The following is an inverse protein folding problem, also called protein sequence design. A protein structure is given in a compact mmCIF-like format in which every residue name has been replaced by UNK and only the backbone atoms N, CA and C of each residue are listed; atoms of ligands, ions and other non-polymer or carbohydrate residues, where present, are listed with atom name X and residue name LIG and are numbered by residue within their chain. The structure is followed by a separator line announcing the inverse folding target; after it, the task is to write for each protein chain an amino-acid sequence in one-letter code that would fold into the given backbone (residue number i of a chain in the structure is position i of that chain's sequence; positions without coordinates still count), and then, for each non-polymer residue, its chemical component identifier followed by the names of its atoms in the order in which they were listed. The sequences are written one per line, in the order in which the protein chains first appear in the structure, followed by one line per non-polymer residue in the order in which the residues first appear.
data_IF_378148477905
#
_entry.id   IF_378148477905
#
_cell.length_a   1.000
_cell.length_b   1.000
_cell.length_c   1.000
_cell.angle_alpha   90.00
_cell.angle_beta   90.00
_cell.angle_gamma   90.00
#
_symmetry.space_group_name_H-M   'P 1'
#
loop_
_entity.id
_entity.type
_entity.pdbx_description
1 polymer ?
#
# COMPACT_ATOMS: atom_id res chain seq x y z
N UNK A 1 -13.74 11.71 5.49
CA UNK A 1 -13.92 13.13 4.73
C UNK A 1 -13.19 14.18 5.70
N UNK A 2 -11.90 14.22 6.04
CA UNK A 2 -11.62 15.10 6.84
C UNK A 2 -10.68 16.20 5.91
N UNK A 3 -11.13 17.00 5.29
CA UNK A 3 -9.95 18.20 4.41
C UNK A 3 -9.79 19.25 5.83
N UNK A 4 -8.46 19.58 5.81
CA UNK A 4 -7.44 20.45 7.59
C UNK A 4 -7.35 21.40 6.20
N UNK A 5 -7.20 22.45 5.95
CA UNK A 5 -6.21 23.31 5.83
C UNK A 5 -6.07 24.19 6.58
N UNK A 6 -4.76 24.73 7.16
CA UNK A 6 -3.80 25.13 7.81
C UNK A 6 -4.19 26.47 7.43
N UNK A 7 -4.53 27.82 8.24
CA UNK A 7 -4.48 29.18 8.01
C UNK A 7 -3.22 29.37 9.42
N UNK A 8 -2.92 30.70 9.00
CA UNK A 8 -1.82 31.64 10.32
C UNK A 8 -2.91 32.70 10.01
N UNK A 9 -3.91 33.15 10.96
CA UNK A 9 -4.07 35.01 11.09
C UNK A 9 -4.02 34.95 12.19
N UNK A 10 -3.04 35.95 12.63
CA UNK A 10 -3.47 37.60 13.63
C UNK A 10 -1.98 38.19 13.87
N UNK A 11 -2.31 39.47 13.41
CA UNK A 11 -2.45 40.83 14.10
C UNK A 11 -2.88 42.10 13.35
N UNK A 12 -3.69 42.89 14.25
CA UNK A 12 -4.21 44.07 13.83
C UNK A 12 -3.76 44.43 12.12
N UNK A 13 -4.89 44.89 11.38
CA UNK A 13 -5.07 46.22 10.63
C UNK A 13 -4.70 46.24 9.46
N UNK A 14 -4.17 45.09 8.92
CA UNK A 14 -4.12 44.66 7.49
C UNK A 14 -4.26 43.39 6.73
N UNK A 15 -5.36 43.63 5.49
CA UNK A 15 -5.66 42.41 4.54
C UNK A 15 -4.39 41.70 4.23
N UNK A 16 -4.26 40.89 4.84
CA UNK A 16 -3.06 39.63 4.23
C UNK A 16 -3.48 38.10 3.34
N UNK A 17 -3.40 38.13 2.33
CA UNK A 17 -3.86 37.65 1.71
C UNK A 17 -3.77 35.93 2.54
N UNK A 18 -4.85 35.17 2.47
CA UNK A 18 -4.62 34.16 2.86
C UNK A 18 -3.76 33.12 1.96
N UNK A 19 -2.87 32.80 3.14
CA UNK A 19 -1.39 31.82 2.39
C UNK A 19 -1.37 30.63 2.87
N UNK A 20 -2.06 29.36 2.20
CA UNK A 20 -2.08 28.22 2.06
C UNK A 20 -0.43 27.37 3.18
N UNK A 21 -0.62 26.81 3.63
CA UNK A 21 0.79 26.36 4.04
C UNK A 21 0.39 24.76 3.61
N UNK A 22 0.16 24.16 4.30
CA UNK A 22 -0.31 22.67 3.69
C UNK A 22 -1.65 22.62 3.52
N UNK A 23 -1.52 21.10 2.81
CA UNK A 23 -3.41 20.37 3.09
C UNK A 23 -3.11 19.00 3.39
N UNK A 24 -4.01 18.85 4.17
CA UNK A 24 -3.79 17.21 5.17
C UNK A 24 -5.13 16.44 4.72
N UNK A 25 -4.60 15.57 4.04
CA UNK A 25 -5.51 14.38 3.07
C UNK A 25 -5.00 12.78 3.94
N UNK A 26 -5.97 12.05 3.84
CA UNK A 26 -5.24 10.69 4.14
C UNK A 26 -4.40 9.97 2.51
N UNK A 27 -4.10 9.14 2.46
CA UNK A 27 -2.87 8.55 1.54
C UNK A 27 -3.78 8.72 0.09
N UNK A 28 -4.57 8.48 -0.03
CA UNK A 28 -6.02 8.20 -1.31
C UNK A 28 -6.12 9.85 -2.02
N UNK A 29 -6.63 10.79 -0.59
CA UNK A 29 -6.67 11.63 -1.10
C UNK A 29 -5.90 12.55 -0.99
N UNK A 30 -4.57 12.57 -0.66
CA UNK A 30 -3.09 13.36 -1.40
C UNK A 30 -3.03 13.26 -2.90
N UNK A 31 -3.04 11.32 -3.39
CA UNK A 31 -2.96 11.49 -4.90
C UNK A 31 -4.10 11.78 -5.77
N UNK A 32 -4.99 12.41 -4.86
CA UNK A 32 -5.93 13.04 -6.27
C UNK A 32 -5.36 14.35 -5.89
N UNK A 33 -5.23 15.32 -4.86
CA UNK A 33 -4.69 16.60 -4.63
C UNK A 33 -3.47 16.76 -5.28
N UNK A 34 -2.39 16.00 -4.81
CA UNK A 34 -1.24 16.30 -5.54
C UNK A 34 -1.20 15.76 -6.83
N UNK A 35 -2.47 15.26 -7.21
CA UNK A 35 -1.81 14.62 -9.15
C UNK A 35 -0.96 13.56 -9.40
N UNK A 36 -0.83 12.62 -7.68
CA UNK A 36 -0.05 11.76 -7.64
C UNK A 36 -0.72 10.49 -7.75
N UNK A 37 0.57 9.34 -8.30
CA UNK A 37 0.06 7.96 -8.45
C UNK A 37 -0.02 7.73 -6.84
N UNK A 38 -0.89 6.93 -6.13
CA UNK A 38 -0.87 6.50 -4.88
C UNK A 38 -1.12 4.83 -4.85
N UNK A 39 -0.67 4.21 -5.81
CA UNK A 39 -1.08 3.07 -5.76
C UNK A 39 0.13 1.99 -7.13
N UNK A 40 0.34 0.79 -6.97
CA UNK A 40 1.36 0.29 -7.80
C UNK A 40 2.60 0.93 -7.38
N UNK A 41 3.68 0.76 -8.57
CA UNK A 41 5.19 0.61 -8.15
C UNK A 41 5.59 2.01 -7.60
N UNK A 42 4.86 3.14 -7.58
CA UNK A 42 5.37 4.46 -7.58
C UNK A 42 4.78 5.13 -6.47
N UNK A 43 4.20 4.69 -5.37
CA UNK A 43 3.30 4.99 -4.53
C UNK A 43 3.61 5.86 -3.24
N UNK A 44 5.03 6.02 -3.35
CA UNK A 44 5.96 6.51 -2.02
C UNK A 44 5.92 8.23 -2.41
N UNK A 45 5.35 9.01 -1.96
CA UNK A 45 4.88 10.16 -2.21
C UNK A 45 6.24 10.84 -1.53
N UNK A 46 7.45 10.39 -1.32
CA UNK A 46 8.73 11.06 -1.36
C UNK A 46 9.71 10.88 -1.99
N UNK A 47 10.09 9.34 -2.53
CA UNK A 47 11.12 8.41 -3.33
C UNK A 47 10.47 8.72 -4.70
N UNK A 48 8.85 8.88 -5.24
CA UNK A 48 8.62 9.37 -6.42
C UNK A 48 8.98 8.34 -7.51
N UNK A 49 9.52 8.68 -8.24
CA UNK A 49 10.22 7.59 -9.18
C UNK A 49 11.88 7.42 -8.35
N UNK A 50 12.04 7.13 -7.87
CA UNK A 50 12.76 6.45 -6.63
C UNK A 50 12.42 5.79 -6.24
N UNK A 51 10.80 5.23 -5.85
CA UNK A 51 10.54 4.20 -4.80
C UNK A 51 11.41 2.68 -5.34
N UNK A 52 11.56 2.23 -4.63
CA UNK A 52 11.89 0.60 -4.79
C UNK A 52 10.90 -0.15 -4.43
N UNK A 53 10.36 -0.95 -4.95
CA UNK A 53 8.95 -1.53 -4.60
C UNK A 53 9.71 -3.12 -5.21
N UNK A 54 8.78 -4.41 -4.88
CA UNK A 54 8.78 -5.90 -5.63
C UNK A 54 7.29 -6.13 -5.33
N UNK A 55 7.40 -6.28 -6.98
CA UNK A 55 6.08 -7.35 -6.67
C UNK A 55 5.92 -8.39 -6.43
N UNK A 56 5.21 -9.02 -5.75
CA UNK A 56 4.92 -10.17 -5.32
C UNK A 56 4.36 -11.39 -6.01
N UNK A 57 4.80 -12.94 -6.26
CA UNK A 57 4.02 -13.76 -6.92
C UNK A 57 2.42 -13.87 -6.70
N UNK A 58 1.83 -14.56 -7.64
CA UNK A 58 0.43 -14.41 -7.88
C UNK A 58 -0.09 -15.45 -7.35
N UNK A 59 0.53 -16.43 -7.72
CA UNK A 59 0.39 -17.91 -7.54
C UNK A 59 1.31 -18.46 -6.79
N UNK A 60 2.20 -19.10 -5.90
CA UNK A 60 0.73 -19.24 -4.54
C UNK A 60 0.55 -18.19 -3.92
N UNK A 61 1.29 -16.60 -3.99
CA UNK A 61 1.22 -15.63 -3.18
C UNK A 61 0.39 -14.88 -3.67
N UNK A 62 0.24 -13.53 -2.89
CA UNK A 62 -0.99 -12.37 -2.80
C UNK A 62 -0.74 -11.66 -3.88
N UNK A 63 0.10 -11.34 -5.43
CA UNK A 63 -0.09 -10.71 -6.11
C UNK A 63 0.36 -9.03 -5.00
N UNK A 64 0.89 -9.02 -4.31
CA UNK A 64 1.29 -7.49 -3.78
C UNK A 64 1.81 -7.11 -4.28
N UNK A 65 2.09 -5.81 -4.11
CA UNK A 65 3.38 -4.64 -4.61
C UNK A 65 4.03 -4.37 -3.14
N UNK A 66 5.49 -4.71 -2.61
CA UNK A 66 5.88 -4.66 -1.63
C UNK A 66 6.69 -3.41 -1.44
N UNK A 67 7.08 -2.52 -0.44
CA UNK A 67 8.34 -1.38 -0.62
C UNK A 67 9.51 -1.91 -0.04
N UNK A 68 10.92 -2.57 -0.51
CA UNK A 68 11.51 -3.09 0.66
C UNK A 68 12.34 -2.15 1.07
N UNK A 69 12.60 -0.95 0.11
CA UNK A 69 13.36 0.31 0.29
C UNK A 69 13.54 1.17 1.27
N UNK A 70 12.55 0.83 2.64
CA UNK A 70 12.50 1.38 3.77
C UNK A 70 13.98 1.80 4.31
N UNK A 71 14.95 1.04 4.30
CA UNK A 71 16.51 1.30 5.31
C UNK A 71 17.08 2.41 4.55
N UNK A 72 17.09 2.82 3.58
CA UNK A 72 17.31 3.74 2.59
C UNK A 72 17.53 5.12 3.18
N UNK A 73 16.36 4.87 3.93
CA UNK A 73 16.32 6.49 4.83
C UNK A 73 17.14 6.63 6.31
N UNK A 74 17.59 5.16 6.58
CA UNK A 74 18.35 5.47 8.03
C UNK A 74 19.75 5.96 7.63
N UNK A 75 20.27 6.72 8.39
CA UNK A 75 21.72 7.00 7.93
C UNK A 75 22.83 6.27 7.28
N UNK A 76 23.61 6.50 6.77
CA UNK A 76 24.27 5.35 5.68
C UNK A 76 25.17 4.49 7.37
N UNK A 77 25.70 5.49 8.37
CA UNK A 77 26.30 4.40 9.41
C UNK A 77 25.43 3.42 10.14
N UNK A 78 23.92 3.64 10.10
CA UNK A 78 23.28 3.25 11.19
C UNK A 78 23.13 1.65 10.98
N UNK A 79 23.63 0.87 11.95
CA UNK A 79 23.54 -0.50 12.09
C UNK A 79 22.10 -1.64 11.54
N UNK A 80 21.13 -0.50 11.26
CA UNK A 80 19.85 -1.47 11.08
C UNK A 80 20.05 -1.46 9.19
N UNK A 81 20.86 -0.84 8.57
CA UNK A 81 21.33 -1.48 7.43
C UNK A 81 21.70 -2.51 6.86
N UNK A 82 22.49 -3.06 8.32
CA UNK A 82 23.30 -4.58 8.03
C UNK A 82 22.92 -5.68 8.85
N UNK A 83 21.65 -5.75 9.09
CA UNK A 83 20.61 -6.57 10.04
C UNK A 83 19.32 -7.24 9.10
N UNK A 84 20.76 -7.73 7.86
CA UNK A 84 19.73 -8.83 6.46
C UNK A 84 18.98 -9.74 7.40
N UNK A 85 19.00 -10.14 8.25
CA UNK A 85 18.48 -11.50 9.35
C UNK A 85 16.45 -10.89 9.52
N UNK A 86 16.66 -9.70 9.51
CA UNK A 86 15.21 -9.34 10.22
C UNK A 86 14.17 -8.41 8.58
N UNK A 87 14.92 -8.70 7.85
CA UNK A 87 14.39 -7.53 6.50
C UNK A 87 14.59 -8.82 5.58
N UNK A 88 15.25 -8.29 4.23
CA UNK A 88 14.95 -8.49 2.68
C UNK A 88 16.20 -9.42 2.37
N UNK A 89 17.63 -10.09 3.64
CA UNK A 89 18.61 -11.04 3.24
C UNK A 89 19.76 -10.36 3.15
N UNK A 90 19.41 -8.98 2.77
CA UNK A 90 20.32 -8.24 2.03
C UNK A 90 21.02 -6.95 3.03
N UNK A 91 22.37 -6.88 3.14
CA UNK A 91 22.51 -5.34 3.41
C UNK A 91 22.07 -4.19 2.84
N UNK A 92 21.86 -2.87 3.40
CA UNK A 92 21.17 -1.66 2.33
C UNK A 92 22.75 -0.72 1.85
N UNK A 93 23.36 -0.72 1.71
CA UNK A 93 24.61 0.16 1.24
C UNK A 93 24.15 1.27 0.15
N UNK A 94 22.50 0.90 -0.21
CA UNK A 94 22.29 2.09 -1.05
C UNK A 94 22.45 3.73 -0.28
N UNK A 95 22.59 4.90 -1.32
CA UNK A 95 22.38 5.93 -0.81
C UNK A 95 20.88 6.29 -0.42
N UNK A 96 20.49 7.20 0.51
CA UNK A 96 19.01 8.08 0.61
C UNK A 96 18.35 8.05 -1.10
N UNK A 97 16.95 8.05 -0.86
CA UNK A 97 16.39 8.10 -1.59
C UNK A 97 16.22 9.36 -2.53
N UNK A 98 16.50 9.21 -3.96
CA UNK A 98 16.56 11.03 -4.83
C UNK A 98 14.53 11.59 -4.26
N UNK A 99 14.96 12.57 -3.41
CA UNK A 99 13.74 13.65 -3.17
C UNK A 99 14.16 14.83 -4.39
N UNK A 100 12.73 15.37 -4.95
CA UNK A 100 12.87 16.23 -5.91
C UNK A 100 12.21 17.52 -4.85
N UNK A 101 13.38 18.85 -5.29
CA UNK A 101 12.21 20.55 -4.29
C UNK A 101 10.95 20.26 -5.73
N UNK A 102 10.42 20.99 -4.86
CA UNK A 102 9.16 21.85 -5.65
C UNK A 102 9.48 22.61 -6.21
N UNK A 103 10.97 23.41 -6.84
CA UNK A 103 11.00 24.11 -7.97
C UNK A 103 11.65 23.00 -9.38
N UNK A 104 12.02 22.09 -8.73
CA UNK A 104 12.26 20.45 -9.90
C UNK A 104 10.93 20.13 -10.11
N UNK A 105 9.78 20.24 -9.59
CA UNK A 105 8.87 19.23 -10.01
C UNK A 105 7.72 20.18 -10.20
N UNK A 106 7.90 21.91 -10.13
CA UNK A 106 7.20 22.90 -10.84
C UNK A 106 7.70 22.77 -12.54
N UNK A 107 8.67 23.07 -12.82
CA UNK A 107 9.46 22.91 -14.13
C UNK A 107 9.41 21.61 -14.50
N UNK A 108 9.43 20.23 -13.99
CA UNK A 108 9.04 19.46 -14.55
C UNK A 108 7.51 19.36 -15.28
N UNK A 109 6.46 19.73 -14.41
CA UNK A 109 5.12 19.82 -14.40
C UNK A 109 4.74 20.68 -15.06
N UNK A 110 5.34 21.90 -15.74
CA UNK A 110 5.06 23.00 -16.61
C UNK A 110 5.13 22.45 -17.94
N UNK A 111 6.64 21.95 -18.04
CA UNK A 111 6.99 21.28 -19.52
C UNK A 111 6.30 20.12 -19.95
N UNK A 112 5.91 19.70 -19.05
CA UNK A 112 4.70 18.04 -19.64
C UNK A 112 3.54 18.48 -20.56
N UNK A 113 3.77 18.66 -21.95
CA UNK A 113 3.40 19.12 -22.89
C UNK A 113 1.91 18.04 -22.60
N UNK A 114 1.86 16.66 -22.47
CA UNK A 114 0.78 16.01 -22.36
C UNK A 114 -0.15 16.11 -20.97
N UNK A 115 0.48 16.89 -20.30
CA UNK A 115 -0.29 17.40 -18.74
C UNK A 115 -1.92 17.48 -19.25
N UNK A 116 -2.53 16.59 -18.81
CA UNK A 116 -4.08 16.02 -18.53
C UNK A 116 -4.96 17.52 -18.03
N UNK A 117 -5.80 18.88 -18.71
CA UNK A 117 -6.74 19.65 -18.22
C UNK A 117 -7.43 18.78 -16.93
N UNK A 118 -7.75 19.92 -16.03
CA UNK A 118 -8.48 19.39 -14.99
C UNK A 118 -9.93 19.21 -15.47
N UNK A 119 -10.40 18.10 -14.95
CA UNK A 119 -11.63 17.95 -15.30
C UNK A 119 -12.27 17.23 -16.68
N UNK A 120 -11.64 16.73 -17.16
CA UNK A 120 -11.53 15.54 -18.80
C UNK A 120 -11.49 14.03 -18.26
N UNK A 121 -12.43 13.48 -18.27
CA UNK A 121 -12.07 12.01 -18.93
C UNK A 121 -11.77 11.59 -20.32
N UNK A 122 -10.31 12.07 -20.31
CA UNK A 122 -9.46 11.00 -21.19
C UNK A 122 -8.75 9.94 -20.67
N UNK A 123 -8.46 9.21 -21.90
CA UNK A 123 -7.65 8.00 -22.11
C UNK A 123 -6.12 8.58 -21.04
N UNK A 124 -5.79 8.30 -19.65
CA UNK A 124 -5.01 9.07 -19.21
C UNK A 124 -3.33 8.71 -19.83
N UNK A 125 -2.51 9.93 -20.10
CA UNK A 125 -1.31 9.60 -20.50
C UNK A 125 -0.64 8.82 -19.75
N UNK A 126 0.64 8.28 -19.86
CA UNK A 126 1.45 7.37 -19.26
C UNK A 126 1.78 8.26 -18.03
N UNK A 127 1.82 7.92 -17.00
CA UNK A 127 2.07 9.22 -15.80
C UNK A 127 3.57 9.36 -16.11
N UNK A 128 3.81 11.05 -15.79
CA UNK A 128 4.81 11.88 -16.31
C UNK A 128 5.76 10.54 -14.65
N UNK A 129 7.28 10.44 -16.12
CA UNK A 129 7.95 9.69 -14.74
C UNK A 129 7.29 8.09 -13.80
N UNK A 130 6.08 7.98 -14.56
CA UNK A 130 5.33 6.61 -13.29
C UNK A 130 4.92 7.24 -12.69
N UNK A 131 4.69 8.94 -11.56
CA UNK A 131 4.51 9.68 -10.87
C UNK A 131 3.61 10.27 -11.00
N UNK A 132 3.37 11.05 -12.04
CA UNK A 132 2.55 12.58 -11.58
C UNK A 132 1.38 11.75 -12.83
N UNK A 133 -0.04 11.82 -12.39
CA UNK A 133 -0.70 11.69 -13.39
C UNK A 133 -1.92 13.18 -13.86
N UNK A 134 -1.59 13.99 -13.17
CA UNK A 134 -1.98 15.82 -13.31
C UNK A 134 -0.96 16.35 -12.71
N UNK A 135 -1.39 17.60 -13.27
CA UNK A 135 -0.70 19.23 -12.39
C UNK A 135 -1.95 19.38 -11.63
N UNK A 136 -1.63 19.65 -10.54
CA UNK A 136 -1.96 20.15 -9.50
C UNK A 136 -2.95 21.33 -9.61
N UNK A 137 -3.57 22.32 -9.56
CA UNK A 137 -4.09 23.74 -9.82
C UNK A 137 -2.68 24.71 -8.25
N UNK A 138 -2.37 23.92 -7.75
CA UNK A 138 -1.74 24.48 -6.33
C UNK A 138 -0.58 24.94 -6.98
N UNK A 139 0.04 24.57 -7.82
CA UNK A 139 1.56 25.16 -8.56
C UNK A 139 1.14 26.64 -9.23
N UNK A 140 -0.25 26.74 -9.77
CA UNK A 140 -0.32 27.66 -9.55
C UNK A 140 -0.05 29.18 -8.73
N UNK A 141 0.22 28.62 -7.76
CA UNK A 141 0.52 29.42 -6.15
C UNK A 141 2.50 29.99 -6.15
N UNK A 142 2.53 30.97 -6.63
CA UNK A 142 4.01 31.49 -6.79
C UNK A 142 4.85 30.60 -5.66
N UNK A 143 4.03 30.57 -4.05
CA UNK A 143 5.25 30.07 -3.23
C UNK A 143 5.15 28.50 -2.72
N UNK A 144 4.29 27.67 -3.86
CA UNK A 144 4.17 26.55 -3.65
C UNK A 144 5.17 25.64 -3.74
N UNK A 145 5.97 26.11 -4.71
CA UNK A 145 7.11 25.43 -5.12
C UNK A 145 8.37 25.53 -3.95
N UNK A 146 7.77 26.40 -2.75
CA UNK A 146 9.36 26.56 -1.95
C UNK A 146 8.98 26.08 -0.83
N UNK A 147 7.47 25.63 -0.26
CA UNK A 147 7.27 24.80 0.32
C UNK A 147 7.65 23.58 0.72
N UNK A 148 8.58 22.92 1.29
CA UNK A 148 9.04 22.01 1.66
C UNK A 148 8.05 20.72 1.99
N UNK A 149 6.82 20.96 2.77
CA UNK A 149 5.57 19.92 3.05
C UNK A 149 4.38 20.76 2.59
N UNK A 150 4.16 20.64 0.93
CA UNK A 150 2.83 21.18 0.46
C UNK A 150 1.34 20.09 0.88
N UNK A 151 2.05 18.88 1.04
CA UNK A 151 0.68 18.22 1.22
C UNK A 151 1.34 17.14 2.31
N UNK A 152 0.48 17.47 3.65
CA UNK A 152 0.57 16.69 4.60
C UNK A 152 -0.25 15.09 4.45
N UNK A 153 0.01 13.77 5.40
CA UNK A 153 -0.73 12.66 5.22
C UNK A 153 -1.62 13.34 6.75
N UNK A 154 -2.95 12.78 6.45
CA UNK A 154 -3.66 12.53 8.03
C UNK A 154 -2.97 11.34 8.69
N UNK A 155 -1.97 11.52 9.45
CA UNK A 155 -1.58 10.85 10.65
C UNK A 155 -3.02 10.05 11.48
N UNK A 156 -4.09 11.04 11.75
CA UNK A 156 -5.40 10.06 12.35
C UNK A 156 -5.83 8.61 11.45
N UNK A 157 -5.73 9.03 10.39
CA UNK A 157 -6.20 7.82 9.24
C UNK A 157 -5.03 6.74 9.67
N UNK A 158 -3.99 6.82 9.18
CA UNK A 158 -3.21 6.31 8.57
C UNK A 158 -2.86 5.38 9.92
N UNK A 159 -2.57 5.73 11.14
CA UNK A 159 -2.60 5.07 12.39
C UNK A 159 -3.79 4.34 12.76
N UNK A 160 -5.40 4.79 12.64
CA UNK A 160 -6.27 3.78 12.74
C UNK A 160 -6.05 2.89 11.76
N UNK A 161 -6.15 2.80 10.90
CA UNK A 161 -6.11 1.62 9.95
C UNK A 161 -4.43 0.60 9.77
N UNK A 162 -3.31 1.28 10.87
CA UNK A 162 -2.21 -0.01 10.81
C UNK A 162 -2.12 -0.06 12.07
N UNK A 163 -2.32 0.64 13.15
CA UNK A 163 -2.73 0.02 14.27
C UNK A 163 -3.69 -1.31 14.22
N UNK A 164 -5.62 -1.09 13.32
CA UNK A 164 -6.00 -2.14 13.50
C UNK A 164 -5.42 -3.72 12.64
N UNK A 165 -4.36 -3.21 12.03
CA UNK A 165 -3.82 -3.91 10.93
C UNK A 165 -2.69 -5.15 12.01
N UNK A 166 -2.00 -4.36 12.50
CA UNK A 166 -0.83 -4.70 13.81
C UNK A 166 -2.09 -5.29 14.79
N UNK A 167 -3.23 -5.16 15.70
CA UNK A 167 -3.43 -5.86 16.53
C UNK A 167 -4.15 -7.10 16.20
N UNK A 168 -5.15 -6.99 14.46
CA UNK A 168 -5.42 -8.23 14.17
C UNK A 168 -4.52 -9.03 13.85
N UNK A 169 -3.15 -9.10 13.15
CA UNK A 169 -1.61 -10.51 13.39
C UNK A 169 -1.99 -10.28 14.90
N UNK A 170 -1.29 -9.41 15.89
CA UNK A 170 -0.87 -9.83 16.48
C UNK A 170 -1.84 -10.70 17.23
N UNK A 171 -3.28 -10.45 17.87
CA UNK A 171 -4.30 -11.54 18.25
C UNK A 171 -4.96 -12.22 17.86
N UNK A 172 -4.03 -12.82 16.56
CA UNK A 172 -4.57 -13.79 15.67
C UNK A 172 -6.44 -13.81 15.33
N UNK A 173 -6.42 -12.22 15.01
CA UNK A 173 -8.32 -12.33 14.47
C UNK A 173 -8.60 -12.21 13.18
N UNK A 174 -9.46 -13.53 13.22
CA UNK A 174 -9.94 -14.40 11.58
C UNK A 174 -9.83 -13.49 10.46
N UNK A 175 -10.93 -12.60 11.06
CA UNK A 175 -11.13 -11.20 10.08
C UNK A 175 -10.16 -9.87 9.48
N UNK A 176 -9.31 -10.05 10.75
CA UNK A 176 -9.10 -8.39 11.17
C UNK A 176 -6.98 -9.63 10.43
N UNK A 177 -6.60 -10.58 11.05
CA UNK A 177 -5.39 -10.80 10.54
C UNK A 177 -4.58 -10.38 9.20
N UNK A 178 -3.62 -10.10 8.95
CA UNK A 178 -2.58 -10.00 7.72
C UNK A 178 -2.11 -11.16 7.68
N UNK A 179 -2.05 -12.13 8.60
CA UNK A 179 -1.12 -13.06 8.20
C UNK A 179 -1.99 -14.16 8.08
N UNK A 180 -2.19 -14.50 6.54
CA UNK A 180 -2.55 -15.58 5.79
C UNK A 180 -1.98 -16.43 5.10
N UNK A 181 -2.63 -17.37 3.87
CA UNK A 181 -2.01 -18.18 3.38
C UNK A 181 -0.41 -17.74 2.75
N UNK A 182 -1.72 -16.72 2.16
CA UNK A 182 -0.96 -16.39 0.68
C UNK A 182 0.14 -15.17 1.28
N UNK A 183 0.09 -14.68 2.43
CA UNK A 183 1.32 -13.98 2.93
C UNK A 183 2.29 -15.24 3.55
N UNK A 184 1.59 -16.18 4.04
CA UNK A 184 3.02 -16.97 4.21
C UNK A 184 4.24 -18.08 3.04
N UNK A 185 3.15 -18.32 1.96
CA UNK A 185 4.30 -18.08 0.95
C UNK A 185 4.44 -16.83 0.37
N UNK A 186 4.25 -15.52 0.10
CA UNK A 186 4.87 -14.43 0.29
C UNK A 186 6.70 -14.41 1.09
N UNK A 187 6.57 -14.85 1.91
CA UNK A 187 7.60 -14.72 2.65
C UNK A 187 8.62 -15.71 2.91
N UNK A 188 7.73 -16.86 1.57
CA UNK A 188 8.68 -18.49 1.35
C UNK A 188 9.34 -17.90 -0.30
N UNK A 189 8.25 -17.50 -0.48
CA UNK A 189 8.80 -16.56 -2.23
C UNK A 189 10.36 -15.19 -1.85
N UNK A 190 9.89 -14.68 -0.94
CA UNK A 190 11.10 -13.38 -0.71
C UNK A 190 12.36 -14.41 0.17
N UNK A 191 12.45 -15.57 0.85
CA UNK A 191 13.48 -16.21 1.57
C UNK A 191 13.47 -15.37 2.72
N UNK A 192 12.30 -14.82 3.75
CA UNK A 192 12.45 -14.54 4.77
C UNK A 192 11.89 -14.89 5.86
N UNK A 193 12.25 -15.32 7.26
CA UNK A 193 11.47 -15.55 8.46
C UNK A 193 10.49 -16.94 8.00
N UNK A 194 11.45 -17.62 7.93
CA UNK A 194 11.36 -19.36 7.95
C UNK A 194 10.76 -20.28 8.37
N UNK A 195 10.76 -19.25 9.75
CA UNK A 195 9.86 -20.12 10.74
C UNK A 195 8.52 -19.40 10.57
N UNK A 196 8.32 -18.56 9.69
CA UNK A 196 6.89 -18.65 9.53
C UNK A 196 5.99 -19.05 8.37
N UNK A 197 7.02 -19.63 7.22
CA UNK A 197 6.38 -20.51 5.95
C UNK A 197 5.58 -21.54 6.06
N UNK A 198 4.73 -21.28 4.93
CA UNK A 198 3.08 -22.62 5.05
C UNK A 198 4.07 -23.64 5.61
N UNK A 199 3.87 -24.31 6.30
CA UNK A 199 4.23 -25.56 7.12
C UNK A 199 3.74 -26.75 5.41
N UNK A 200 4.52 -27.75 5.14
CA UNK A 200 4.11 -28.60 4.12
C UNK A 200 2.88 -29.13 4.75
N UNK A 201 2.03 -29.25 3.68
CA UNK A 201 0.50 -30.27 4.19
C UNK A 201 1.35 -31.84 5.02
N UNK A 202 1.36 -31.90 6.09
CA UNK A 202 1.43 -33.35 6.50
C UNK A 202 0.70 -34.27 5.71
N UNK A 203 1.16 -35.10 4.87
CA UNK A 203 0.22 -36.19 4.49
C UNK A 203 -0.46 -37.67 5.28
N UNK A 204 -0.75 -36.74 6.63
CA UNK A 204 -0.88 -38.02 7.55
C UNK A 204 -2.96 -37.99 8.30
N UNK A 205 -3.51 -36.75 7.27
CA UNK A 205 -4.83 -37.19 7.47
C UNK A 205 -5.62 -38.18 6.75
N UNK A 206 -5.38 -39.29 7.50
CA UNK A 206 -6.20 -40.90 6.96
C UNK A 206 -7.16 -40.56 7.62
N UNK A 207 -8.43 -40.28 7.25
CA UNK A 207 -9.17 -40.44 8.01
C UNK A 207 -10.51 -41.06 7.52
N UNK A 208 -10.67 -42.49 7.57
CA UNK A 208 -11.68 -43.33 7.00
C UNK A 208 -13.04 -42.57 7.08
N UNK A 209 -14.13 -42.28 6.48
CA UNK A 209 -15.27 -42.61 6.70
C UNK A 209 -15.93 -43.46 5.28
N UNK A 210 -16.15 -45.03 5.98
CA UNK A 210 -17.10 -45.37 5.44
C UNK A 210 -18.48 -44.85 6.01
N UNK A 211 -19.42 -44.58 4.96
CA UNK A 211 -21.04 -44.99 5.17
C UNK A 211 -21.55 -45.31 3.63
N UNK A 212 -21.63 -46.47 3.96
CA UNK A 212 -23.28 -46.98 3.44
C UNK A 212 -24.56 -46.01 3.00
N UNK A 213 -24.97 -46.11 1.82
CA UNK A 213 -26.45 -45.88 1.70
C UNK A 213 -26.92 -46.63 0.48
N UNK A 214 -28.04 -47.08 0.48
CA UNK A 214 -28.71 -48.13 -0.49
C UNK A 214 -29.14 -47.42 -1.68
N UNK A 215 -29.88 -47.67 -2.70
CA UNK A 215 -30.09 -47.59 -3.68
C UNK A 215 -31.94 -47.14 -3.38
N UNK A 216 -32.37 -46.28 -3.89
CA UNK A 216 -34.12 -45.94 -4.08
C UNK A 216 -34.51 -45.34 -5.60
N UNK A 217 -34.98 -46.02 -6.26
CA UNK A 217 -35.07 -45.27 -7.82
C UNK A 217 -36.24 -43.88 -7.48
N UNK A 218 -36.21 -43.00 -8.63
CA UNK A 218 -36.59 -41.95 -9.73
C UNK A 218 -37.94 -41.23 -9.32
N UNK A 219 -38.13 -40.52 -9.52
CA UNK A 219 -38.67 -39.49 -10.66
C UNK A 219 -38.64 -38.16 -10.66
N UNK A 220 -38.27 -37.58 -12.35
CA UNK A 220 -37.76 -36.53 -13.10
C UNK A 220 -39.10 -35.01 -12.85
N UNK A 221 -38.19 -34.46 -12.18
CA UNK A 221 -38.18 -33.13 -13.63
C UNK A 221 -37.36 -31.95 -13.03
N UNK A 222 -36.60 -31.19 -13.77
CA UNK A 222 -36.03 -30.05 -14.11
C UNK A 222 -36.25 -28.69 -13.67
N UNK A 223 -35.27 -28.46 -12.70
CA UNK A 223 -34.36 -26.72 -13.26
C UNK A 223 -34.54 -25.74 -12.25
N UNK A 224 -33.34 -25.24 -12.24
CA UNK A 224 -32.59 -24.16 -11.45
C UNK A 224 -33.11 -23.48 -10.13
N UNK A 225 -32.77 -24.08 -9.32
CA UNK A 225 -32.43 -23.32 -7.67
C UNK A 225 -31.38 -23.19 -8.10
N UNK A 226 -30.66 -21.65 -8.47
CA UNK A 226 -29.50 -20.72 -7.84
C UNK A 226 -28.41 -22.24 -6.86
N UNK A 227 -27.68 -22.18 -6.94
CA UNK A 227 -26.54 -22.74 -6.27
C UNK A 227 -26.23 -21.89 -5.20
N UNK A 228 -26.06 -21.29 -4.08
CA UNK A 228 -25.71 -20.27 -3.15
C UNK A 228 -23.86 -21.01 -3.68
N UNK A 229 -22.83 -21.03 -3.89
CA UNK A 229 -21.57 -21.19 -3.60
C UNK A 229 -21.39 -21.04 -2.07
N UNK A 230 -21.68 -22.30 -1.20
CA UNK A 230 -21.07 -22.37 -0.14
C UNK A 230 -19.56 -21.86 0.24
N UNK A 231 -19.38 -20.66 0.59
CA UNK A 231 -17.86 -20.76 1.30
C UNK A 231 -17.36 -21.19 1.84
N UNK A 232 -16.61 -22.31 1.60
CA UNK A 232 -15.80 -23.49 2.34
C UNK A 232 -14.70 -22.20 3.34
N UNK A 233 -15.01 -22.04 4.70
CA UNK A 233 -14.48 -21.08 5.16
C UNK A 233 -13.30 -22.08 5.99
N UNK A 234 -12.17 -22.09 5.06
CA UNK A 234 -11.11 -22.95 5.74
C UNK A 234 -10.47 -21.95 6.45
N UNK A 235 -10.54 -22.06 7.72
CA UNK A 235 -10.16 -21.28 8.67
C UNK A 235 -8.60 -21.43 8.87
N UNK A 236 -8.01 -20.84 8.47
CA UNK A 236 -6.16 -20.18 8.69
C UNK A 236 -5.62 -20.45 9.86
N UNK A 237 -5.68 -21.49 11.23
CA UNK A 237 -4.64 -21.25 11.82
C UNK A 237 -3.20 -21.53 11.96
N UNK A 238 -2.64 -20.15 11.96
CA UNK A 238 -1.27 -20.13 12.04
C UNK A 238 -0.54 -21.29 12.70
N UNK A 239 0.23 -21.21 12.48
CA UNK A 239 1.26 -22.59 13.25
C UNK A 239 1.80 -21.46 14.55
N UNK A 240 1.78 -22.19 15.76
CA UNK A 240 2.12 -21.58 17.06
C UNK A 240 3.72 -20.95 16.65
N UNK A 241 3.48 -19.60 16.41
CA UNK A 241 5.29 -19.04 16.55
C UNK A 241 6.33 -19.25 17.87
N UNK A 242 7.11 -20.19 17.86
CA UNK A 242 8.38 -20.63 18.58
C UNK A 242 8.70 -19.43 19.12
N UNK A 243 8.12 -18.86 20.69
CA UNK A 243 8.75 -17.84 21.47
C UNK A 243 10.20 -18.02 22.00
#
# INVERSE_FOLDING_TARGET
MGHACQYVGRRRGRIFPYEMLTTVHDFLGYGYVAGQVVHGFNACVRCMDDTTYRQLDRDPGSSKTVFMGHRRWLREDDPWRKRKDLFDGQDEPRRWPRTRSGEQIDELLKNWKECPPPGKKRKAPEPLLKVWKTRSVFWDLPYWKILRVPHSLDVMHITKNVCESLLGTLLNMPEKTKDGPKARYDLQSIGIREELHAGRPNDDDDDDDDDDDEDDEAEDTQSRRKGKKAKKIEYYCPPRASL
#
